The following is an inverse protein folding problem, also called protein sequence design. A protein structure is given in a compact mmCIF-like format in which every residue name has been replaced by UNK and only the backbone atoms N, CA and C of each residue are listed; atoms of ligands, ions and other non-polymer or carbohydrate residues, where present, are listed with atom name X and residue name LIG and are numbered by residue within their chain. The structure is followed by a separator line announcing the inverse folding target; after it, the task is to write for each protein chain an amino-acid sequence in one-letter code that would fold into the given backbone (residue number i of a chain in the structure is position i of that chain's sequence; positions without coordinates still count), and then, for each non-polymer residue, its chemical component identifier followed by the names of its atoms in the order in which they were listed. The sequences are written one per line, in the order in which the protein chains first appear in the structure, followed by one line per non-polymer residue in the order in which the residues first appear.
data_IF_199090234572
#
_entry.id   IF_199090234572
#
_cell.length_a   1.000
_cell.length_b   1.000
_cell.length_c   1.000
_cell.angle_alpha   90.00
_cell.angle_beta   90.00
_cell.angle_gamma   90.00
#
_symmetry.space_group_name_H-M   'P 1'
#
loop_
_entity.id
_entity.type
_entity.pdbx_description
1 polymer ?
#
# COMPACT_ATOMS: atom_id res chain seq x y z
N UNK A 1 -51.32 -42.90 6.06
CA UNK A 1 -51.29 -42.00 5.37
C UNK A 1 -50.26 -40.88 6.10
N UNK A 2 -48.84 -40.98 6.11
CA UNK A 2 -47.95 -40.54 6.12
C UNK A 2 -47.62 -39.07 5.78
N UNK A 3 -47.40 -38.19 6.17
CA UNK A 3 -47.20 -36.92 6.00
C UNK A 3 -45.66 -36.80 6.08
N UNK A 4 -44.78 -37.31 5.38
CA UNK A 4 -43.26 -35.98 5.48
C UNK A 4 -43.72 -34.57 5.63
N UNK A 5 -42.72 -34.29 6.44
CA UNK A 5 -42.52 -32.65 6.54
C UNK A 5 -41.56 -32.60 6.32
N UNK A 6 -41.06 -32.11 5.05
CA UNK A 6 -39.84 -31.51 4.84
C UNK A 6 -38.79 -29.70 5.36
N UNK A 7 -38.10 -29.82 6.48
CA UNK A 7 -38.02 -28.40 6.87
C UNK A 7 -36.98 -28.11 6.07
N UNK A 8 -37.27 -27.19 5.61
CA UNK A 8 -35.97 -26.24 4.46
C UNK A 8 -35.30 -25.64 5.10
N UNK A 9 -34.08 -25.89 5.75
CA UNK A 9 -33.13 -24.96 6.41
C UNK A 9 -32.86 -23.69 5.49
N UNK A 10 -32.87 -22.62 5.73
CA UNK A 10 -32.74 -21.45 4.99
C UNK A 10 -31.31 -20.95 5.27
N UNK A 11 -30.12 -21.57 5.14
CA UNK A 11 -28.90 -20.98 5.27
C UNK A 11 -28.36 -19.78 4.82
N UNK A 12 -28.81 -18.19 5.68
CA UNK A 12 -28.31 -17.05 5.30
C UNK A 12 -26.83 -16.82 5.55
N UNK A 13 -26.33 -16.87 4.02
CA UNK A 13 -24.86 -16.38 4.01
C UNK A 13 -24.96 -14.86 4.49
N UNK A 14 -24.40 -14.44 5.63
CA UNK A 14 -23.69 -13.03 5.68
C UNK A 14 -22.87 -12.55 5.07
N UNK A 15 -23.56 -11.75 4.33
CA UNK A 15 -22.25 -11.06 2.91
C UNK A 15 -21.54 -10.33 4.02
N UNK A 16 -20.51 -10.03 4.39
CA UNK A 16 -19.85 -8.82 4.94
C UNK A 16 -19.42 -7.90 4.08
N UNK A 17 -20.27 -7.28 3.53
CA UNK A 17 -19.81 -6.00 2.79
C UNK A 17 -18.84 -5.28 3.59
N UNK A 18 -17.66 -5.22 2.86
CA UNK A 18 -16.30 -4.54 3.09
C UNK A 18 -16.92 -2.76 2.63
N UNK A 19 -16.34 -2.02 3.85
CA UNK A 19 -16.73 -0.58 3.21
C UNK A 19 -15.29 -0.45 3.71
N UNK A 20 -15.57 1.20 2.63
CA UNK A 20 -14.25 1.81 2.23
C UNK A 20 -13.98 2.19 4.36
N UNK A 21 -12.56 2.46 4.36
CA UNK A 21 -11.72 2.36 5.98
C UNK A 21 -10.60 3.25 5.85
N UNK A 22 -10.46 4.27 6.46
CA UNK A 22 -9.37 4.90 6.79
C UNK A 22 -8.43 5.03 8.20
N UNK A 23 -7.39 4.59 8.21
CA UNK A 23 -6.65 4.55 9.82
C UNK A 23 -6.07 5.51 9.73
N UNK A 24 -5.59 5.94 10.94
CA UNK A 24 -5.23 7.08 11.56
C UNK A 24 -4.24 6.31 12.47
N UNK A 25 -2.53 6.92 13.08
CA UNK A 25 -1.91 5.49 14.17
C UNK A 25 -2.21 6.77 15.13
N UNK A 26 -3.13 7.44 15.42
CA UNK A 26 -3.06 8.46 16.72
C UNK A 26 -3.14 7.80 17.67
N UNK A 27 -3.45 6.25 18.06
CA UNK A 27 -3.68 5.82 18.78
C UNK A 27 -2.91 4.70 19.40
N UNK A 28 -1.65 4.64 18.42
CA UNK A 28 -0.78 3.37 18.69
C UNK A 28 0.00 4.09 19.38
N UNK A 29 0.85 3.54 20.34
CA UNK A 29 1.94 4.02 20.89
C UNK A 29 3.52 4.33 20.17
N UNK A 30 3.73 5.40 20.53
CA UNK A 30 4.72 6.14 19.94
C UNK A 30 6.05 5.04 20.50
N UNK A 31 7.05 4.67 19.43
CA UNK A 31 8.03 3.80 19.39
C UNK A 31 7.67 2.39 19.49
N UNK A 32 6.35 2.03 18.93
CA UNK A 32 5.76 0.77 19.01
C UNK A 32 5.49 0.39 17.37
N UNK A 33 5.43 -0.54 16.85
CA UNK A 33 4.94 -1.44 15.97
C UNK A 33 3.17 -1.16 16.05
N UNK A 34 2.46 -0.72 15.09
CA UNK A 34 1.28 -0.25 15.23
C UNK A 34 0.39 -1.53 15.15
N UNK A 35 -0.63 -1.05 15.68
CA UNK A 35 -1.28 -2.89 16.42
C UNK A 35 -1.99 -2.88 15.13
N UNK A 36 -1.96 -4.26 14.83
CA UNK A 36 -3.04 -4.87 13.32
C UNK A 36 -1.90 -4.70 11.85
N UNK A 37 -0.84 -4.52 12.12
CA UNK A 37 -0.26 -4.06 11.18
C UNK A 37 1.37 -5.24 11.41
N UNK A 38 2.01 -5.87 10.14
CA UNK A 38 2.97 -6.84 10.19
C UNK A 38 4.30 -5.73 9.44
N UNK A 39 5.00 -5.68 10.01
CA UNK A 39 6.63 -4.81 9.70
C UNK A 39 7.34 -6.14 8.95
N UNK A 40 7.76 -5.89 7.91
CA UNK A 40 8.92 -6.94 7.25
C UNK A 40 9.84 -6.12 6.63
N UNK A 41 10.36 -7.01 5.78
CA UNK A 41 10.81 -6.12 4.26
C UNK A 41 11.10 -7.43 3.16
N UNK A 42 11.36 -6.99 2.22
CA UNK A 42 11.84 -8.01 1.09
C UNK A 42 13.33 -6.95 1.06
N UNK A 43 14.54 -8.65 0.93
CA UNK A 43 15.79 -8.33 0.39
C UNK A 43 16.31 -8.23 2.03
N UNK A 44 17.47 -7.94 1.57
CA UNK A 44 18.50 -7.48 2.59
C UNK A 44 18.53 -6.17 4.26
N UNK A 45 19.14 -6.38 4.76
CA UNK A 45 18.64 -4.92 5.57
C UNK A 45 18.21 -5.23 7.45
N UNK A 46 17.53 -4.09 7.53
CA UNK A 46 17.14 -3.69 8.66
C UNK A 46 15.63 -3.05 8.49
N UNK A 47 14.56 -3.21 8.12
CA UNK A 47 13.63 -2.23 8.14
C UNK A 47 13.06 -1.97 9.94
N UNK A 48 12.96 -0.62 10.05
CA UNK A 48 12.24 -0.40 11.28
C UNK A 48 10.90 0.60 11.20
N UNK A 49 9.91 -0.12 11.58
CA UNK A 49 8.42 0.66 11.41
C UNK A 49 7.63 0.92 12.66
N UNK A 50 7.74 2.00 13.13
CA UNK A 50 6.95 2.31 14.73
C UNK A 50 5.93 3.56 14.34
N UNK A 51 4.90 3.79 15.20
CA UNK A 51 4.21 4.82 15.46
C UNK A 51 4.96 5.69 15.99
N UNK A 52 5.62 7.24 15.60
CA UNK A 52 5.75 8.41 15.70
C UNK A 52 5.25 9.89 15.83
N UNK A 53 5.16 10.77 16.60
CA UNK A 53 4.65 12.26 16.56
C UNK A 53 4.99 12.75 15.70
N UNK A 54 4.26 13.33 15.28
CA UNK A 54 4.60 14.27 14.01
C UNK A 54 3.81 15.58 14.32
N UNK A 55 3.92 16.99 14.24
CA UNK A 55 2.97 18.22 14.37
C UNK A 55 3.31 18.45 13.00
N UNK A 56 3.22 18.15 12.13
CA UNK A 56 2.94 18.21 10.50
C UNK A 56 1.77 17.42 9.89
N UNK A 57 1.55 16.20 10.63
CA UNK A 57 0.32 15.02 10.41
C UNK A 57 -1.00 15.81 10.09
N UNK A 58 -1.14 15.08 8.68
CA UNK A 58 -2.84 15.05 8.90
C UNK A 58 -3.79 14.89 9.49
N UNK A 59 -3.33 13.60 10.55
CA UNK A 59 -4.12 13.48 11.48
C UNK A 59 -2.95 13.27 12.39
N UNK A 60 -3.34 13.76 13.93
CA UNK A 60 -2.60 14.00 15.17
C UNK A 60 -3.26 12.90 16.14
N UNK A 61 -2.10 12.48 17.34
CA UNK A 61 -0.58 13.18 17.40
C UNK A 61 0.13 12.01 16.87
N UNK A 62 0.03 10.83 15.90
CA UNK A 62 1.00 9.74 15.69
C UNK A 62 1.01 9.52 13.99
N UNK A 63 1.92 9.48 13.35
CA UNK A 63 2.24 8.67 11.83
C UNK A 63 2.39 7.21 12.66
N UNK A 64 2.59 6.70 11.38
CA UNK A 64 3.58 5.70 10.88
C UNK A 64 5.01 5.66 10.16
N UNK A 65 6.07 5.62 10.94
CA UNK A 65 7.15 6.11 10.34
C UNK A 65 7.94 5.02 10.13
N UNK A 66 8.57 4.64 8.97
CA UNK A 66 9.84 3.80 8.17
C UNK A 66 11.11 4.70 8.76
N UNK A 67 12.10 4.09 9.49
CA UNK A 67 13.48 4.53 9.89
C UNK A 67 14.73 4.02 9.82
N UNK A 68 14.53 2.95 9.58
CA UNK A 68 15.47 1.64 9.00
C UNK A 68 16.19 1.65 8.12
N UNK A 69 17.08 1.35 7.36
CA UNK A 69 18.02 0.67 5.81
C UNK A 69 17.59 -0.91 5.49
N UNK A 70 16.73 -0.72 4.57
CA UNK A 70 16.88 -2.09 3.79
C UNK A 70 16.24 -2.52 2.24
N UNK A 71 16.68 -3.20 1.68
CA UNK A 71 16.58 -2.97 0.66
C UNK A 71 14.84 -2.68 -0.21
N UNK A 72 13.91 -3.47 0.54
CA UNK A 72 12.59 -2.94 -0.08
C UNK A 72 11.46 -3.22 1.55
N UNK A 73 11.53 -1.81 2.63
CA UNK A 73 10.65 -2.23 3.40
C UNK A 73 9.43 -2.06 3.78
N UNK A 74 8.67 -2.87 4.08
CA UNK A 74 7.46 -3.09 3.55
C UNK A 74 6.49 -2.94 4.93
N UNK A 75 5.20 -2.57 5.18
CA UNK A 75 4.23 -2.66 6.33
C UNK A 75 2.91 -3.40 6.08
N UNK A 76 2.84 -4.43 6.50
CA UNK A 76 1.43 -5.22 5.72
C UNK A 76 0.25 -4.70 6.61
N UNK A 77 -1.13 -4.45 6.43
CA UNK A 77 -1.79 -4.28 6.97
C UNK A 77 -2.67 -5.90 7.37
N UNK A 78 -2.52 -6.28 8.12
CA UNK A 78 -3.47 -8.27 9.08
C UNK A 78 -4.83 -8.35 8.18
N UNK A 79 -5.68 -7.54 8.04
CA UNK A 79 -6.64 -7.37 7.68
C UNK A 79 -7.37 -6.27 7.21
N UNK A 80 -8.07 -6.44 5.97
CA UNK A 80 -8.90 -6.87 5.08
C UNK A 80 -7.64 -8.02 4.24
N UNK A 81 -8.17 -9.04 3.40
CA UNK A 81 -7.41 -9.14 1.81
C UNK A 81 -8.58 -8.58 1.18
N UNK A 82 -7.86 -7.84 -0.15
CA UNK A 82 -8.52 -7.36 -1.22
C UNK A 82 -8.06 -7.62 -1.99
N UNK A 83 -9.41 -8.27 -3.11
CA UNK A 83 -9.22 -8.69 -4.14
C UNK A 83 -9.44 -7.45 -5.23
N UNK A 84 -10.26 -6.48 -5.05
CA UNK A 84 -10.76 -5.60 -6.06
C UNK A 84 -10.74 -4.73 -5.28
N UNK A 85 -10.60 -3.30 -5.57
CA UNK A 85 -10.72 -1.73 -4.44
C UNK A 85 -10.15 -0.66 -4.87
N UNK A 86 -9.65 -0.16 -3.49
CA UNK A 86 -8.70 0.80 -3.43
C UNK A 86 -7.75 0.65 -2.73
N UNK A 87 -6.29 1.26 -2.85
CA UNK A 87 -5.33 1.49 -1.90
C UNK A 87 -5.03 3.20 -1.78
N UNK A 88 -5.05 3.58 -0.73
CA UNK A 88 -4.63 5.02 -0.75
C UNK A 88 -3.81 5.76 0.50
N UNK A 89 -2.50 6.25 0.76
CA UNK A 89 -2.09 6.57 1.97
C UNK A 89 -1.42 8.16 1.39
N UNK A 90 -1.24 9.09 2.60
CA UNK A 90 -0.82 10.11 2.77
C UNK A 90 0.51 10.15 3.08
N UNK A 91 1.64 10.86 2.45
CA UNK A 91 2.79 10.08 2.75
C UNK A 91 3.97 11.49 2.49
N UNK A 92 4.76 11.33 3.47
CA UNK A 92 5.97 12.73 3.82
C UNK A 92 7.37 11.66 3.26
N UNK A 93 8.05 11.65 2.44
CA UNK A 93 9.50 11.59 2.11
C UNK A 93 10.41 12.44 2.73
N UNK A 94 11.06 12.29 4.19
CA UNK A 94 11.55 12.66 5.04
C UNK A 94 12.87 13.22 4.74
N UNK A 95 13.64 12.25 4.46
CA UNK A 95 14.92 12.18 3.67
C UNK A 95 15.67 10.67 3.66
N UNK A 96 17.10 10.49 3.14
CA UNK A 96 17.45 9.21 2.24
C UNK A 96 18.62 9.88 1.80
N UNK A 97 19.59 9.47 1.48
CA UNK A 97 20.50 9.72 0.29
C UNK A 97 20.63 8.52 -0.98
N UNK A 98 20.31 7.59 -0.89
CA UNK A 98 19.92 7.07 -1.98
C UNK A 98 18.01 6.74 -2.29
N UNK A 99 17.22 6.62 -1.66
CA UNK A 99 16.42 6.98 -1.98
C UNK A 99 15.42 8.26 -0.94
N UNK A 100 14.18 8.72 -1.66
CA UNK A 100 13.44 9.42 -0.94
C UNK A 100 11.75 8.88 -1.65
N UNK A 101 11.48 7.87 -0.97
CA UNK A 101 9.85 7.46 -1.40
C UNK A 101 9.05 6.64 -0.62
N UNK A 102 8.05 7.10 -0.85
CA UNK A 102 6.69 6.41 -0.58
C UNK A 102 5.82 5.83 -1.36
N UNK A 103 5.27 4.81 -0.78
CA UNK A 103 4.59 3.86 -1.67
C UNK A 103 3.54 3.01 -1.04
N UNK A 104 2.15 2.76 -1.90
CA UNK A 104 1.23 1.96 -1.49
C UNK A 104 1.50 0.31 -2.12
N UNK A 105 0.83 -0.41 -1.11
CA UNK A 105 0.90 -2.16 -1.73
C UNK A 105 -0.33 -2.85 -1.61
N UNK A 106 -1.11 -3.37 -2.85
CA UNK A 106 -2.26 -4.13 -2.79
C UNK A 106 -1.57 -5.45 -3.61
N UNK A 107 -2.70 -6.45 -3.30
CA UNK A 107 -3.10 -7.98 -3.28
C UNK A 107 -1.60 -8.67 -3.01
N UNK A 108 -1.04 -8.48 -1.14
CA UNK A 108 0.11 -8.95 -1.52
C UNK A 108 -0.11 -10.00 -0.71
N UNK A 109 0.27 -11.42 -1.30
CA UNK A 109 0.41 -12.84 -1.05
C UNK A 109 1.09 -13.22 0.32
N UNK A 110 2.51 -12.15 0.33
CA UNK A 110 3.03 -12.28 1.57
C UNK A 110 4.64 -11.05 0.83
N UNK A 111 5.85 -10.96 2.04
CA UNK A 111 6.77 -9.92 1.89
C UNK A 111 7.36 -10.15 0.68
N UNK A 112 7.49 -11.03 -0.25
CA UNK A 112 8.10 -11.52 -1.05
C UNK A 112 7.16 -10.96 -2.93
N UNK A 113 5.70 -11.48 -2.51
CA UNK A 113 5.02 -11.61 -3.77
C UNK A 113 3.68 -10.53 -3.85
N UNK A 114 3.94 -9.60 -4.37
CA UNK A 114 2.81 -8.20 -4.27
C UNK A 114 3.62 -7.25 -5.56
N UNK A 115 2.04 -6.35 -5.35
CA UNK A 115 1.86 -5.23 -6.32
C UNK A 115 2.44 -4.31 -5.27
N UNK A 116 3.25 -2.81 -5.64
CA UNK A 116 3.54 -1.60 -5.12
C UNK A 116 3.36 -0.51 -6.42
N UNK A 117 3.00 0.38 -5.81
CA UNK A 117 3.11 2.07 -6.44
C UNK A 117 3.82 2.42 -5.60
N UNK A 118 4.97 3.56 -6.36
CA UNK A 118 5.72 4.64 -5.31
C UNK A 118 5.60 5.81 -6.37
N UNK A 119 5.87 6.89 -5.14
CA UNK A 119 6.80 8.07 -5.71
C UNK A 119 7.73 8.80 -4.99
N UNK A 120 8.55 9.07 -5.48
CA UNK A 120 9.85 8.92 -5.15
C UNK A 120 10.79 10.37 -5.53
N UNK A 121 11.12 11.21 -4.14
CA UNK A 121 11.36 12.71 -4.10
C UNK A 121 12.33 13.00 -5.04
N UNK A 122 13.54 11.82 -4.80
CA UNK A 122 15.07 11.70 -5.83
C UNK A 122 14.92 11.75 -6.90
N UNK A 123 14.24 11.17 -7.73
CA UNK A 123 14.21 10.67 -9.14
C UNK A 123 12.99 11.55 -9.35
N UNK A 124 11.86 11.97 -9.25
CA UNK A 124 10.74 12.62 -9.61
C UNK A 124 10.08 12.05 -10.66
N UNK A 125 9.14 11.26 -9.44
CA UNK A 125 8.16 9.95 -10.74
C UNK A 125 7.71 9.30 -9.67
N UNK A 126 6.40 8.96 -10.55
CA UNK A 126 5.42 7.80 -9.97
C UNK A 126 5.53 6.55 -11.15
N UNK A 127 5.85 5.07 -10.30
CA UNK A 127 6.43 3.83 -10.62
C UNK A 127 5.36 2.57 -9.81
N UNK A 128 4.91 1.68 -10.85
CA UNK A 128 4.48 1.06 -10.58
C UNK A 128 5.54 -0.23 -11.34
N UNK A 129 5.06 -1.62 -9.75
CA UNK A 129 5.80 -2.57 -9.77
C UNK A 129 5.32 -4.14 -9.59
N UNK A 130 5.77 -4.91 -10.06
CA UNK A 130 5.41 -6.58 -8.99
C UNK A 130 6.67 -7.03 -8.82
N UNK A 131 6.54 -7.25 -7.80
CA UNK A 131 7.22 -8.22 -6.87
C UNK A 131 7.18 -9.70 -6.88
N UNK A 132 7.78 -10.53 -7.51
CA UNK A 132 8.05 -11.78 -7.41
C UNK A 132 9.21 -12.56 -7.12
N UNK A 133 8.88 -13.07 -6.26
CA UNK A 133 9.42 -14.16 -5.07
C UNK A 133 10.83 -12.76 -4.79
N UNK A 134 10.94 -12.20 -4.68
CA UNK A 134 11.56 -10.95 -4.09
C UNK A 134 12.15 -10.21 -5.00
N UNK A 135 11.96 -10.45 -6.34
CA UNK A 135 12.51 -9.74 -8.10
C UNK A 135 11.59 -8.72 -8.30
N UNK A 136 11.61 -7.48 -8.07
CA UNK A 136 11.21 -6.44 -8.66
C UNK A 136 10.92 -6.01 -9.96
N UNK A 137 10.24 -5.68 -10.96
CA UNK A 137 10.16 -5.66 -11.93
C UNK A 137 8.99 -4.84 -12.39
N UNK A 138 9.19 -3.24 -13.27
CA UNK A 138 8.37 -2.29 -13.41
C UNK A 138 7.85 -2.58 -14.54
N UNK A 139 6.43 -2.24 -14.34
CA UNK A 139 5.29 -2.46 -15.22
C UNK A 139 4.81 -1.66 -16.31
N UNK A 140 4.51 -2.22 -17.88
CA UNK A 140 4.23 -1.14 -18.71
C UNK A 140 2.65 -0.33 -18.29
N UNK A 141 3.24 1.12 -18.70
CA UNK A 141 1.78 1.89 -18.90
C UNK A 141 0.88 1.61 -20.13
N UNK A 142 0.18 1.45 -20.10
CA UNK A 142 -1.13 1.06 -21.29
C UNK A 142 -0.83 2.32 -22.21
N UNK A 143 -0.40 1.73 -23.35
CA UNK A 143 -0.58 2.52 -24.49
C UNK A 143 1.12 3.05 -24.72
N UNK A 144 1.98 2.69 -23.78
CA UNK A 144 3.46 2.64 -23.68
C UNK A 144 4.28 1.58 -23.23
N UNK A 145 5.34 0.91 -24.34
CA UNK A 145 6.06 -0.05 -23.59
C UNK A 145 7.36 0.61 -23.45
N UNK A 146 7.90 -0.40 -22.72
CA UNK A 146 9.11 -0.12 -21.73
C UNK A 146 9.18 1.09 -21.03
N UNK A 147 9.87 1.91 -20.46
CA UNK A 147 10.03 3.10 -19.45
C UNK A 147 9.93 2.97 -18.39
N UNK A 148 10.14 3.61 -17.46
CA UNK A 148 10.41 3.95 -16.25
C UNK A 148 9.39 4.76 -15.55
N UNK A 149 8.12 4.36 -15.16
CA UNK A 149 7.30 5.31 -14.44
C UNK A 149 6.69 7.11 -15.41
N UNK A 150 5.99 7.66 -14.83
CA UNK A 150 6.09 8.74 -14.85
C UNK A 150 6.59 10.03 -14.51
N UNK A 151 6.83 11.17 -14.95
CA UNK A 151 7.94 12.07 -14.44
C UNK A 151 7.28 12.76 -13.48
N UNK A 152 7.02 12.96 -12.34
CA UNK A 152 6.31 13.69 -11.61
C UNK A 152 6.66 14.60 -10.11
N UNK A 153 6.75 16.00 -10.08
CA UNK A 153 7.52 15.98 -9.36
C UNK A 153 7.03 15.70 -7.44
N UNK A 154 7.88 15.63 -6.89
CA UNK A 154 7.64 15.00 -5.54
C UNK A 154 8.48 15.65 -4.63
N UNK A 155 7.69 16.59 -4.01
CA UNK A 155 8.66 17.27 -3.19
C UNK A 155 8.90 16.67 -1.66
N UNK A 156 10.16 17.06 -1.31
CA UNK A 156 10.82 16.20 -0.05
C UNK A 156 10.71 16.81 1.18
N UNK A 157 10.48 16.69 2.07
CA UNK A 157 9.64 16.91 3.21
C UNK A 157 8.12 17.48 3.28
N UNK A 158 7.08 17.14 2.27
CA UNK A 158 5.72 17.23 2.28
C UNK A 158 5.21 16.00 2.04
N UNK A 159 3.89 16.18 2.33
CA UNK A 159 2.55 15.40 2.85
C UNK A 159 1.73 15.59 1.25
N UNK A 160 2.15 14.25 0.56
CA UNK A 160 1.76 13.68 -1.13
C UNK A 160 0.64 12.53 -0.42
N UNK A 161 -0.38 12.58 -1.44
CA UNK A 161 -1.29 11.82 -1.62
C UNK A 161 -1.03 10.65 -2.66
N UNK A 162 -0.93 9.37 -2.81
CA UNK A 162 -0.28 8.28 -3.35
C UNK A 162 -1.64 7.32 -3.30
N UNK A 163 -2.65 6.98 -4.23
CA UNK A 163 -3.49 6.19 -4.97
C UNK A 163 -3.48 5.16 -5.60
N UNK A 164 -3.83 3.79 -6.08
CA UNK A 164 -3.98 2.89 -6.75
C UNK A 164 -5.72 2.13 -6.41
N UNK A 165 -6.05 2.37 -7.63
CA UNK A 165 -7.87 1.62 -8.02
C UNK A 165 -7.35 0.18 -8.97
N UNK A 166 -7.69 -0.42 -8.06
CA UNK A 166 -7.73 -1.92 -9.06
C UNK A 166 -8.83 -2.53 -9.10
N UNK A 167 -9.03 -3.36 -10.24
CA UNK A 167 -9.76 -4.34 -10.48
C UNK A 167 -9.86 -5.23 -11.68
N UNK A 168 -9.66 -6.64 -11.39
CA UNK A 168 -9.60 -7.84 -12.52
C UNK A 168 -7.79 -7.58 -12.47
N UNK A 169 -7.57 -7.16 -13.65
CA UNK A 169 -6.11 -6.98 -14.02
C UNK A 169 -5.66 -5.91 -14.72
N UNK A 170 -6.91 -4.85 -14.49
CA UNK A 170 -6.27 -3.02 -14.55
C UNK A 170 -6.04 -2.46 -13.15
N UNK A 171 -4.84 -1.23 -13.06
CA UNK A 171 -4.66 -0.48 -12.34
C UNK A 171 -4.41 0.83 -12.46
N UNK A 172 -5.51 1.74 -11.75
CA UNK A 172 -5.31 3.51 -12.20
C UNK A 172 -4.82 4.01 -10.73
N UNK A 173 -3.61 4.57 -11.57
CA UNK A 173 -2.57 5.27 -10.45
C UNK A 173 -3.27 6.77 -10.73
N UNK A 174 -3.10 7.50 -9.41
CA UNK A 174 -3.16 8.71 -8.59
C UNK A 174 -2.30 9.21 -8.08
N UNK A 175 -1.99 10.43 -8.17
CA UNK A 175 -1.34 11.67 -7.04
C UNK A 175 -1.42 12.69 -7.34
N UNK A 176 -1.75 13.15 -5.96
CA UNK A 176 -2.15 14.44 -5.76
C UNK A 176 -3.78 14.48 -6.14
N UNK A 177 -4.53 13.64 -6.43
CA UNK A 177 -6.02 13.56 -6.93
C UNK A 177 -5.89 13.07 -8.24
N UNK A 178 -5.09 13.62 -9.33
CA UNK A 178 -4.97 13.54 -10.51
C UNK A 178 -4.83 11.78 -10.99
N UNK A 179 -5.26 11.25 -11.84
CA UNK A 179 -4.92 10.18 -12.71
C UNK A 179 -3.33 10.46 -13.54
N UNK A 180 -2.70 9.73 -13.11
CA UNK A 180 -1.59 9.72 -13.73
C UNK A 180 -0.98 8.88 -14.93
N UNK A 181 -1.34 7.45 -14.69
CA UNK A 181 -1.68 6.24 -15.53
C UNK A 181 -2.24 4.90 -15.27
N UNK A 182 -2.51 4.19 -16.03
CA UNK A 182 -3.01 3.00 -16.22
C UNK A 182 -1.83 1.60 -16.65
N UNK A 183 -2.47 0.75 -15.90
CA UNK A 183 -1.37 -0.72 -16.03
C UNK A 183 -2.62 -2.39 -16.20
N UNK A 184 -1.71 -2.78 -17.06
CA UNK A 184 -2.77 -4.23 -16.67
C UNK A 184 -1.76 -5.35 -16.50
N UNK A 185 -1.57 -6.01 -15.64
CA UNK A 185 -1.27 -7.03 -15.52
C UNK A 185 -2.32 -8.01 -14.54
N UNK A 186 -1.68 -10.01 -14.72
CA UNK A 186 -2.40 -10.55 -13.82
C UNK A 186 -1.52 -11.47 -13.20
N UNK A 187 -0.52 -11.29 -13.13
CA UNK A 187 0.19 -12.11 -11.56
C UNK A 187 -0.39 -12.04 -10.54
N UNK A 188 -0.99 -11.46 -9.95
CA UNK A 188 -1.75 -11.98 -8.61
C UNK A 188 -3.53 -11.60 -8.87
N UNK A 189 -4.09 -12.56 -9.17
CA UNK A 189 -5.15 -12.24 -8.94
C UNK A 189 -5.97 -12.98 -7.78
N UNK A 190 -5.57 -13.56 -6.83
CA UNK A 190 -5.91 -13.45 -5.54
C UNK A 190 -6.50 -12.35 -4.72
N UNK A 191 -7.25 -12.12 -4.33
CA UNK A 191 -7.07 -11.37 -2.71
C UNK A 191 -5.98 -11.44 -2.15
N UNK A 192 -5.37 -10.37 -1.55
CA UNK A 192 -4.65 -10.14 -0.91
C UNK A 192 -4.40 -9.32 0.16
N UNK A 193 -3.05 -8.55 0.96
CA UNK A 193 -2.90 -7.95 1.92
C UNK A 193 -2.87 -5.98 1.05
N UNK A 194 -3.31 -5.31 1.60
CA UNK A 194 -2.55 -3.67 1.51
C UNK A 194 -1.76 -3.50 2.77
N UNK A 195 -0.76 -2.65 1.82
CA UNK A 195 0.20 -2.01 3.23
C UNK A 195 0.44 -0.50 2.81
N UNK A 196 1.90 0.07 3.01
CA UNK A 196 2.81 0.63 2.91
C UNK A 196 4.30 0.40 2.37
N UNK A 197 4.62 0.99 1.84
CA UNK A 197 6.30 0.55 1.34
C UNK A 197 7.39 1.75 1.19
N UNK A 198 8.57 1.34 1.14
CA UNK A 198 9.69 2.37 1.29
C UNK A 198 10.94 1.78 0.40
N UNK A 199 11.84 2.43 0.03
CA UNK A 199 13.16 1.61 -0.66
C UNK A 199 14.16 2.26 0.08
N UNK A 200 15.21 1.73 0.14
CA UNK A 200 16.58 2.16 0.72
C UNK A 200 16.66 2.38 2.14
N UNK A 201 17.27 3.60 2.18
CA UNK A 201 17.45 4.39 3.77
C UNK A 201 16.57 5.82 3.68
N UNK A 202 15.19 5.42 3.09
CA UNK A 202 14.04 6.55 2.84
C UNK A 202 13.70 6.44 4.13
N UNK A 203 13.66 7.66 5.07
CA UNK A 203 13.16 7.73 5.95
C UNK A 203 11.81 8.42 5.78
N UNK A 204 10.47 7.86 5.76
CA UNK A 204 9.31 8.29 5.44
C UNK A 204 8.31 8.25 6.29
N UNK A 205 7.30 9.12 6.51
CA UNK A 205 6.44 8.85 7.55
C UNK A 205 4.67 8.72 6.44
N UNK A 206 3.92 8.11 6.99
CA UNK A 206 2.74 7.82 6.71
C UNK A 206 1.36 7.90 7.32
N UNK A 207 0.70 8.32 6.82
CA UNK A 207 -1.02 8.28 7.90
C UNK A 207 -2.14 8.69 6.44
N UNK A 208 -3.22 8.32 7.36
CA UNK A 208 -4.45 8.44 6.54
C UNK A 208 -4.59 7.26 5.48
N UNK A 209 -4.13 6.02 6.16
CA UNK A 209 -4.00 4.67 5.62
C UNK A 209 -5.37 4.84 5.15
N UNK A 210 -5.63 4.55 3.75
CA UNK A 210 -7.22 4.64 3.46
C UNK A 210 -7.51 3.20 2.13
N UNK A 211 -8.28 2.10 2.28
CA UNK A 211 -8.35 1.51 1.70
C UNK A 211 -10.40 0.81 1.57
N UNK A 212 -10.54 -0.35 0.58
CA UNK A 212 -12.16 -0.09 0.39
C UNK A 212 -12.04 -1.08 -1.31
N UNK A 213 -13.54 -1.78 -1.19
CA UNK A 213 -13.68 -2.03 -2.27
C UNK A 213 -14.14 -1.07 -3.52
#
# INVERSE_FOLDING_TARGET
MNRSFFIWLATSLLTVQLKAETIHFDKDQAGAAPSGWTAAQTGVGSADWAAAPDDSAPSQPNVLKQSGTAAYPICLKDDPKLKDGFVEVKFKPVSGKEDQAGGVVWRAQDNYNYYVCLANALEDNVTLYKTVGGKRTALDIVGRKGGYGIKQKVTSAQWHTLRVEFSGTRFTVFFEGKKMFEVEDGTFAAAGKVGVWTKADSVTLFDEFAYGP
#
